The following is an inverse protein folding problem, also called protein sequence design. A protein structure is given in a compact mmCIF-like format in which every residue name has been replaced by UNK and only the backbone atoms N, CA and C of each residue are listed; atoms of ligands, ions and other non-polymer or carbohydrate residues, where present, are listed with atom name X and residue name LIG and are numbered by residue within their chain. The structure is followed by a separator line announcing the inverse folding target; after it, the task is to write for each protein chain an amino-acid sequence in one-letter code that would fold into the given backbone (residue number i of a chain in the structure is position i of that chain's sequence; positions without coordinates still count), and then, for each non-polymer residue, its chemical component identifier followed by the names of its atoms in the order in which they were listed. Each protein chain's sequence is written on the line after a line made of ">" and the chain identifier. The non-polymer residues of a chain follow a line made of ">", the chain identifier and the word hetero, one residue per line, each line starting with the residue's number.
data_IF_763837633772
#
_entry.id   IF_763837633772
#
_cell.length_a   1.000
_cell.length_b   1.000
_cell.length_c   1.000
_cell.angle_alpha   90.00
_cell.angle_beta   90.00
_cell.angle_gamma   90.00
#
_symmetry.space_group_name_H-M   'P 1'
#
loop_
_entity.id
_entity.type
_entity.pdbx_description
1 polymer ?
#
# COMPACT_ATOMS: atom_id res chain seq x y z
N UNK A 1 -24.63 -19.87 3.07
CA UNK A 1 -24.99 -19.05 3.48
C UNK A 1 -23.69 -17.97 4.26
N UNK A 2 -22.79 -18.02 4.08
CA UNK A 2 -22.08 -17.43 4.68
C UNK A 2 -21.11 -16.01 3.58
N UNK A 3 -21.66 -16.62 1.79
CA UNK A 3 -21.40 -15.86 0.76
C UNK A 3 -22.26 -15.16 0.01
N UNK A 4 -23.47 -15.35 0.89
CA UNK A 4 -24.81 -14.41 1.01
C UNK A 4 -24.93 -13.42 1.92
N UNK A 5 -24.08 -13.27 3.20
CA UNK A 5 -24.15 -12.76 4.19
C UNK A 5 -23.14 -11.69 3.99
N UNK A 6 -21.91 -12.28 3.19
CA UNK A 6 -20.81 -11.03 3.41
C UNK A 6 -21.18 -10.24 1.88
N UNK A 7 -21.90 -10.62 0.69
CA UNK A 7 -22.57 -9.72 -0.17
C UNK A 7 -23.51 -8.74 0.20
N UNK A 8 -23.92 -8.93 1.38
CA UNK A 8 -25.36 -8.24 1.93
C UNK A 8 -24.49 -7.16 3.06
N UNK A 9 -23.26 -7.84 3.77
CA UNK A 9 -22.85 -6.73 5.09
C UNK A 9 -21.60 -6.13 4.28
N UNK A 10 -20.96 -6.93 3.58
CA UNK A 10 -19.44 -6.02 2.82
C UNK A 10 -18.84 -6.84 3.58
N UNK A 11 -17.34 -6.27 3.62
CA UNK A 11 -16.04 -6.82 4.28
C UNK A 11 -16.38 -6.37 5.98
N UNK A 12 -16.00 -7.86 6.69
CA UNK A 12 -16.00 -7.34 8.30
C UNK A 12 -15.09 -8.00 8.86
N UNK A 13 -14.93 -8.02 10.10
CA UNK A 13 -14.43 -8.85 10.98
C UNK A 13 -14.59 -10.34 11.28
N UNK A 14 -13.80 -10.74 10.74
CA UNK A 14 -14.24 -12.44 11.55
C UNK A 14 -12.95 -13.20 12.34
N UNK A 15 -13.69 -14.02 13.40
CA UNK A 15 -12.93 -15.25 13.98
C UNK A 15 -13.25 -16.55 13.88
N UNK A 16 -11.91 -17.27 13.78
CA UNK A 16 -11.97 -18.67 14.03
C UNK A 16 -10.95 -19.21 14.55
N UNK A 17 -11.84 -20.19 15.49
CA UNK A 17 -11.27 -20.59 16.65
C UNK A 17 -11.13 -22.45 16.61
N UNK A 18 -10.69 -23.08 17.06
CA UNK A 18 -10.27 -24.63 17.46
C UNK A 18 -10.40 -24.52 19.20
N UNK A 19 -9.95 -23.56 19.25
CA UNK A 19 -10.21 -23.86 21.15
C UNK A 19 -11.70 -23.46 21.63
N UNK A 20 -11.80 -22.19 21.48
CA UNK A 20 -13.22 -21.94 22.00
C UNK A 20 -14.50 -22.20 21.29
N UNK A 21 -15.13 -23.04 21.70
CA UNK A 21 -16.60 -22.90 20.98
C UNK A 21 -18.05 -22.58 21.74
N UNK A 22 -17.72 -22.23 22.26
CA UNK A 22 -19.03 -20.56 22.70
C UNK A 22 -18.91 -19.78 21.96
N UNK A 23 -19.83 -19.23 21.17
CA UNK A 23 -20.25 -18.49 19.94
C UNK A 23 -20.63 -17.08 21.28
N UNK A 24 -21.32 -16.86 22.26
CA UNK A 24 -20.86 -15.39 23.10
C UNK A 24 -20.04 -14.63 23.20
N UNK A 25 -18.62 -15.68 23.74
CA UNK A 25 -16.91 -15.72 24.04
C UNK A 25 -16.29 -15.60 22.65
N UNK A 26 -16.67 -16.21 21.81
CA UNK A 26 -16.40 -15.71 20.14
C UNK A 26 -16.85 -14.25 20.05
N UNK A 27 -18.07 -13.82 20.23
CA UNK A 27 -18.55 -13.00 19.71
C UNK A 27 -17.94 -11.99 20.51
N UNK A 28 -17.40 -12.01 21.70
CA UNK A 28 -16.65 -11.12 23.12
C UNK A 28 -15.57 -10.92 22.65
N UNK A 29 -14.64 -11.92 21.97
CA UNK A 29 -13.18 -11.54 21.40
C UNK A 29 -13.58 -10.78 19.86
N UNK A 30 -14.33 -11.10 19.26
CA UNK A 30 -14.46 -10.24 17.86
C UNK A 30 -14.78 -8.96 18.03
N UNK A 31 -15.60 -8.76 19.20
CA UNK A 31 -15.87 -7.14 19.40
C UNK A 31 -14.67 -6.49 19.63
N UNK A 32 -13.87 -7.15 20.25
CA UNK A 32 -12.74 -6.30 21.02
C UNK A 32 -11.46 -5.76 19.13
N UNK A 33 -11.38 -6.36 18.80
CA UNK A 33 -10.83 -6.23 17.23
C UNK A 33 -11.23 -4.84 16.57
N UNK A 34 -10.44 -3.88 16.24
CA UNK A 34 -10.63 -2.68 15.67
C UNK A 34 -10.96 -3.12 13.92
N UNK A 35 -11.50 -2.10 13.77
CA UNK A 35 -11.79 -2.36 12.08
C UNK A 35 -10.59 -1.78 11.25
N UNK A 36 -10.46 -1.94 9.85
CA UNK A 36 -9.29 -1.77 8.96
C UNK A 36 -9.22 -0.14 8.53
N UNK A 37 -10.63 0.40 8.76
CA UNK A 37 -10.39 1.47 8.71
C UNK A 37 -10.31 2.54 10.13
N UNK A 38 -9.37 3.64 9.71
CA UNK A 38 -7.87 4.61 10.54
C UNK A 38 -7.04 3.46 11.11
N UNK A 39 -6.59 2.19 10.71
CA UNK A 39 -5.77 1.71 11.08
C UNK A 39 -4.49 1.71 10.08
N UNK A 40 -3.49 2.15 10.56
CA UNK A 40 -2.06 2.33 10.11
C UNK A 40 -1.09 0.78 10.81
N UNK A 41 -1.32 0.26 9.38
CA UNK A 41 -0.43 -0.88 9.42
C UNK A 41 1.19 -0.99 8.69
N UNK A 42 1.21 -0.23 8.22
CA UNK A 42 2.15 0.07 7.21
C UNK A 42 3.77 0.31 7.90
N UNK A 43 3.66 1.07 9.14
CA UNK A 43 4.70 0.92 10.09
C UNK A 43 5.16 -0.31 10.68
N UNK A 44 4.09 -0.92 10.98
CA UNK A 44 4.62 -2.40 11.58
C UNK A 44 5.08 -3.11 10.64
N UNK A 45 5.08 -3.15 9.16
CA UNK A 45 5.52 -4.61 8.44
C UNK A 45 6.67 -3.64 7.78
N UNK A 46 6.93 -1.85 7.54
CA UNK A 46 8.12 -1.91 6.92
C UNK A 46 9.33 -2.47 7.46
N UNK A 47 10.56 -1.91 6.62
CA UNK A 47 12.14 -2.47 7.10
C UNK A 47 12.36 -1.62 8.25
N UNK A 48 13.21 -1.86 9.42
CA UNK A 48 13.91 -1.09 9.91
C UNK A 48 14.71 0.36 9.92
N UNK A 49 15.79 -0.59 8.77
CA UNK A 49 16.48 0.00 8.09
C UNK A 49 16.65 0.66 7.03
N UNK A 50 16.93 1.14 6.49
CA UNK A 50 17.26 1.34 4.47
C UNK A 50 18.33 0.56 3.98
N UNK A 51 17.97 -0.73 3.01
CA UNK A 51 18.76 -1.20 2.36
C UNK A 51 18.70 -1.27 1.03
N UNK A 52 20.14 -1.43 0.20
CA UNK A 52 19.88 -1.64 -1.54
C UNK A 52 20.08 -3.04 -2.01
N UNK A 53 19.28 -2.82 -3.20
CA UNK A 53 18.99 -3.95 -4.22
C UNK A 53 20.19 -3.77 -5.52
N UNK A 54 20.45 -4.55 -6.03
CA UNK A 54 21.33 -4.64 -7.62
C UNK A 54 21.89 -3.73 -7.87
N UNK A 55 23.11 -3.61 -6.19
CA UNK A 55 24.28 -2.94 -5.88
C UNK A 55 25.11 -3.02 -7.45
N UNK A 56 25.84 -1.91 -8.48
CA UNK A 56 26.84 -2.35 -9.18
C UNK A 56 25.56 -2.32 -10.63
N UNK A 57 24.64 -2.21 -10.62
CA UNK A 57 23.37 -2.22 -11.70
C UNK A 57 23.65 -0.71 -12.42
N UNK A 58 23.91 -0.38 -13.11
CA UNK A 58 24.06 0.62 -14.50
C UNK A 58 22.56 1.54 -14.76
N UNK A 59 21.34 0.84 -14.41
CA UNK A 59 20.14 1.68 -15.24
C UNK A 59 19.85 2.16 -14.13
N UNK A 60 18.55 3.16 -13.70
CA UNK A 60 18.14 3.68 -12.98
C UNK A 60 18.02 3.21 -11.45
N UNK A 61 18.19 4.34 -10.89
CA UNK A 61 18.54 4.52 -9.10
C UNK A 61 16.92 4.75 -8.70
N UNK A 62 16.40 3.90 -8.12
CA UNK A 62 14.91 3.77 -7.67
C UNK A 62 14.89 3.83 -5.93
N UNK A 63 14.37 5.26 -5.67
CA UNK A 63 14.21 5.14 -4.42
C UNK A 63 12.34 4.47 -3.97
N UNK A 64 12.66 3.42 -2.82
CA UNK A 64 11.44 2.61 -2.69
C UNK A 64 11.14 2.88 -1.15
N UNK A 65 9.90 3.95 -1.49
CA UNK A 65 9.07 3.80 0.06
C UNK A 65 8.64 2.32 0.48
N UNK A 66 8.76 1.72 1.71
CA UNK A 66 7.94 0.49 1.90
C UNK A 66 7.28 0.50 2.90
N UNK A 67 5.91 0.40 2.30
CA UNK A 67 4.72 0.54 3.22
C UNK A 67 4.13 -1.50 3.19
N UNK A 68 5.36 -2.25 3.05
CA UNK A 68 5.03 -3.28 3.25
C UNK A 68 5.23 -4.52 1.77
N UNK A 69 6.48 -4.21 1.03
CA UNK A 69 6.73 -4.53 -0.13
C UNK A 69 6.56 -5.65 -0.19
N UNK A 70 5.91 -5.90 -1.57
CA UNK A 70 6.16 -7.58 -2.07
C UNK A 70 7.72 -7.67 -2.73
N UNK A 71 8.00 -8.77 -2.78
CA UNK A 71 9.57 -9.11 -2.69
C UNK A 71 10.21 -9.69 -4.18
N UNK A 72 9.08 -10.30 -4.84
CA UNK A 72 8.80 -10.34 -5.92
C UNK A 72 9.00 -8.44 -6.93
N UNK A 73 8.56 -7.83 -6.50
CA UNK A 73 8.42 -6.35 -6.78
C UNK A 73 9.96 -5.94 -7.16
N UNK A 74 10.24 -6.05 -6.31
CA UNK A 74 12.13 -5.57 -5.99
C UNK A 74 12.82 -6.56 -7.18
N UNK A 75 12.63 -7.74 -6.69
CA UNK A 75 13.43 -8.80 -7.74
C UNK A 75 13.35 -8.23 -9.45
N UNK A 76 11.87 -7.50 -9.53
CA UNK A 76 11.87 -7.32 -10.89
C UNK A 76 12.25 -5.63 -11.56
N UNK A 77 12.47 -4.82 -10.59
CA UNK A 77 13.40 -3.70 -10.62
C UNK A 77 14.82 -4.10 -10.97
N UNK A 78 15.30 -5.33 -9.83
CA UNK A 78 16.95 -6.08 -9.86
C UNK A 78 17.34 -6.61 -11.85
N UNK A 79 16.36 -7.30 -11.78
CA UNK A 79 15.99 -7.42 -12.82
C UNK A 79 16.20 -7.27 -14.16
N UNK A 80 15.42 -5.63 -14.51
CA UNK A 80 15.39 -4.73 -15.33
C UNK A 80 16.60 -3.51 -15.16
N UNK A 81 17.83 -4.37 -14.22
CA UNK A 81 18.82 -3.33 -14.34
C UNK A 81 19.20 -2.31 -13.02
N UNK A 82 17.56 -1.76 -12.52
CA UNK A 82 17.75 -1.34 -11.59
C UNK A 82 17.89 -1.20 -10.21
N UNK A 83 19.33 -0.28 -10.33
CA UNK A 83 19.76 0.14 -8.26
C UNK A 83 18.46 0.61 -7.98
N UNK A 84 18.24 -0.41 -6.01
CA UNK A 84 16.69 0.11 -5.51
C UNK A 84 17.27 0.24 -4.50
N UNK A 85 16.96 1.46 -3.32
CA UNK A 85 17.69 1.80 -2.21
C UNK A 85 16.16 1.92 -1.85
N UNK A 86 15.47 0.64 -0.54
CA UNK A 86 14.39 0.23 0.31
C UNK A 86 14.23 1.55 1.62
N UNK A 87 13.25 2.31 1.92
CA UNK A 87 13.04 3.22 2.82
C UNK A 87 12.43 2.98 3.81
N UNK A 88 12.35 2.68 4.98
CA UNK A 88 11.56 2.66 5.56
C UNK A 88 9.68 3.26 5.58
N UNK A 89 9.18 3.36 5.89
CA UNK A 89 7.75 4.02 5.65
C UNK A 89 7.43 5.78 5.81
N UNK A 90 7.98 5.61 7.26
CA UNK A 90 8.22 6.98 7.82
C UNK A 90 9.52 7.52 7.58
N UNK A 91 10.09 7.46 5.96
CA UNK A 91 11.32 8.18 5.87
C UNK A 91 11.04 9.70 5.34
N UNK A 92 11.73 10.61 5.30
CA UNK A 92 11.25 11.96 5.33
C UNK A 92 11.87 12.06 3.99
N UNK A 93 11.34 12.50 2.91
CA UNK A 93 11.74 13.33 1.71
C UNK A 93 13.33 13.93 1.58
N UNK A 94 13.78 14.45 2.17
CA UNK A 94 15.16 14.87 2.24
C UNK A 94 16.31 13.31 2.58
N UNK A 95 15.86 12.82 3.16
CA UNK A 95 16.40 11.20 3.14
C UNK A 95 16.78 10.40 1.87
N UNK A 96 15.92 10.77 1.23
CA UNK A 96 15.63 9.95 -0.46
C UNK A 96 15.71 10.47 -1.35
N UNK A 97 16.23 11.75 -1.02
CA UNK A 97 16.71 12.87 -1.96
C UNK A 97 18.09 12.90 -1.95
N UNK A 98 18.74 12.47 -0.81
CA UNK A 98 20.03 12.83 -0.65
C UNK A 98 20.69 11.37 -1.32
N UNK A 99 20.07 10.31 -1.44
CA UNK A 99 20.72 9.31 -2.17
C UNK A 99 20.34 9.95 -3.98
N UNK A 100 20.03 10.78 -4.30
CA UNK A 100 19.91 10.95 -5.39
C UNK A 100 18.92 10.00 -6.38
N UNK A 101 17.85 9.54 -6.09
CA UNK A 101 17.16 8.58 -7.01
C UNK A 101 16.97 9.00 -8.20
N UNK A 102 16.77 8.56 -9.49
CA UNK A 102 15.87 9.09 -11.13
C UNK A 102 14.75 9.04 -10.87
N UNK A 103 13.77 7.84 -9.63
CA UNK A 103 12.32 8.10 -9.68
C UNK A 103 12.18 7.33 -8.10
N UNK A 104 11.10 7.51 -7.84
CA UNK A 104 10.30 7.07 -6.93
C UNK A 104 9.05 5.89 -7.15
N UNK A 105 9.42 4.92 -6.04
CA UNK A 105 8.07 3.64 -6.01
C UNK A 105 7.83 3.19 -4.31
N UNK A 106 6.57 3.92 -4.32
CA UNK A 106 5.59 3.41 -3.51
C UNK A 106 4.79 2.25 -3.47
N UNK A 107 5.24 1.46 -2.65
CA UNK A 107 4.78 0.16 -2.20
C UNK A 107 3.68 -0.34 -2.07
N UNK A 108 3.04 -1.54 -2.49
CA UNK A 108 1.95 -2.00 -1.91
C UNK A 108 2.08 -2.04 0.04
N UNK A 109 0.95 -2.10 0.29
CA UNK A 109 1.41 -2.14 2.12
C UNK A 109 -0.07 -2.32 2.90
N UNK A 110 -0.46 -3.00 3.64
CA UNK A 110 -1.53 -3.44 4.68
C UNK A 110 -2.00 -1.83 5.14
N UNK A 111 -3.20 -1.46 5.59
CA UNK A 111 -3.92 -0.36 6.25
C UNK A 111 -4.70 0.25 5.69
N UNK A 112 -5.22 1.69 5.87
CA UNK A 112 -5.76 2.89 5.58
C UNK A 112 -4.88 4.14 5.04
N UNK A 113 -5.03 3.99 4.01
CA UNK A 113 -4.46 5.53 3.33
C UNK A 113 -4.42 6.99 4.14
N UNK A 114 -6.03 6.79 4.26
CA UNK A 114 -6.30 7.91 5.52
C UNK A 114 -5.72 8.38 6.96
N UNK A 115 -5.10 7.34 6.99
CA UNK A 115 -4.17 6.76 8.38
C UNK A 115 -2.81 7.56 8.15
N UNK A 116 -2.20 7.73 6.91
CA UNK A 116 -0.82 8.19 6.57
C UNK A 116 -0.58 9.37 5.95
N UNK A 117 -0.96 10.44 7.09
CA UNK A 117 -0.56 11.60 6.71
C UNK A 117 1.05 11.85 6.34
N UNK A 118 1.82 10.99 7.48
CA UNK A 118 3.04 11.32 7.11
C UNK A 118 3.63 10.77 5.69
N UNK A 119 3.17 9.71 4.83
CA UNK A 119 3.26 8.58 3.74
C UNK A 119 2.70 10.09 3.18
N UNK A 120 1.49 10.91 2.89
CA UNK A 120 0.99 11.57 2.38
C UNK A 120 1.65 13.18 2.36
N UNK A 121 2.76 13.26 2.91
CA UNK A 121 3.30 14.65 3.20
C UNK A 121 4.51 14.68 2.37
N UNK A 122 5.16 13.65 2.86
CA UNK A 122 6.62 12.95 2.00
C UNK A 122 6.51 12.93 0.62
N UNK A 123 5.58 12.46 0.08
CA UNK A 123 4.87 12.07 -1.16
C UNK A 123 4.89 13.40 -2.15
N UNK A 124 4.08 14.36 -1.25
CA UNK A 124 3.10 15.78 -1.96
C UNK A 124 5.36 16.59 -2.68
N UNK A 125 6.10 16.28 -1.48
CA UNK A 125 7.31 16.67 -1.65
C UNK A 125 8.22 16.24 -2.72
N UNK A 126 7.48 14.95 -2.93
CA UNK A 126 8.33 14.00 -4.08
C UNK A 126 7.76 14.61 -5.50
N UNK A 127 6.66 14.88 -5.02
CA UNK A 127 5.52 15.55 -6.47
C UNK A 127 5.67 16.82 -7.01
N UNK A 128 6.41 17.49 -5.71
CA UNK A 128 6.69 19.34 -6.04
C UNK A 128 8.39 19.05 -6.95
N UNK A 129 8.89 17.93 -7.30
CA UNK A 129 10.12 17.56 -7.21
C UNK A 129 10.41 17.47 -8.77
N UNK A 130 9.01 16.77 -9.58
CA UNK A 130 9.02 16.53 -10.78
C UNK A 130 9.92 15.23 -10.88
N UNK A 131 9.89 14.06 -10.62
CA UNK A 131 10.73 13.28 -10.85
C UNK A 131 9.25 11.70 -10.59
N UNK A 132 9.98 11.51 -11.99
CA UNK A 132 8.63 9.76 -11.81
C UNK A 132 8.46 9.25 -10.59
N UNK A 133 7.47 9.15 -10.64
CA UNK A 133 6.58 8.70 -9.16
C UNK A 133 5.67 7.51 -10.06
N UNK A 134 5.83 6.43 -9.02
CA UNK A 134 4.64 5.26 -9.63
C UNK A 134 4.38 4.78 -7.96
N UNK A 135 3.07 4.49 -8.15
CA UNK A 135 2.37 3.35 -6.97
C UNK A 135 2.05 2.45 -7.02
N UNK A 136 2.08 1.05 -6.42
CA UNK A 136 1.32 0.12 -6.54
C UNK A 136 0.37 -0.06 -4.95
N UNK A 137 -1.12 -0.20 -5.73
CA UNK A 137 -2.28 -0.80 -4.10
C UNK A 137 -2.09 0.63 -3.49
N UNK A 138 -1.73 0.13 -1.95
CA UNK A 138 -1.56 1.25 -1.25
C UNK A 138 -1.12 2.44 -1.76
N UNK A 139 0.57 2.04 -2.07
CA UNK A 139 1.62 3.51 -2.61
C UNK A 139 0.68 4.38 -3.92
N UNK A 140 -0.49 3.98 -4.89
CA UNK A 140 -1.19 4.17 -5.57
C UNK A 140 -2.26 5.68 -4.99
N UNK A 141 -3.03 4.48 -3.51
CA UNK A 141 -4.11 5.14 -3.29
C UNK A 141 -3.00 6.57 -1.96
N UNK A 142 -1.95 6.35 -1.32
CA UNK A 142 -1.01 7.50 -1.25
C UNK A 142 -0.81 8.68 -1.80
N UNK A 143 -0.54 7.94 -3.20
CA UNK A 143 -0.19 8.93 -4.56
C UNK A 143 -1.78 9.90 -4.47
N UNK A 144 -2.52 9.52 -4.75
CA UNK A 144 -3.94 10.14 -5.12
C UNK A 144 -4.43 11.05 -3.76
N UNK A 145 -3.62 10.73 -2.73
CA UNK A 145 -4.23 11.64 -1.32
C UNK A 145 -3.30 12.52 -1.74
N UNK A 146 -1.94 12.14 -2.47
CA UNK A 146 -0.28 13.34 -2.05
C UNK A 146 -1.12 14.52 -3.38
N UNK A 147 -1.95 14.32 -4.65
CA UNK A 147 -2.41 14.91 -5.09
C UNK A 147 -3.80 15.63 -5.19
N UNK A 148 -4.29 15.78 -3.77
CA UNK A 148 -5.37 16.08 -3.16
C UNK A 148 -7.17 15.15 -3.72
N UNK A 149 -6.89 14.26 -3.92
CA UNK A 149 -7.77 13.44 -4.41
C UNK A 149 -8.51 12.42 -3.20
N UNK A 150 -9.59 12.64 -2.60
CA UNK A 150 -9.87 11.51 -1.88
C UNK A 150 -10.27 9.72 -2.02
N UNK A 151 -10.08 9.47 -0.62
CA UNK A 151 -9.82 7.54 -0.96
C UNK A 151 -11.38 7.48 0.11
N UNK A 152 -11.86 6.27 -0.71
CA UNK A 152 -12.91 5.71 1.05
C UNK A 152 -13.17 4.21 1.04
N UNK A 153 -13.91 3.96 1.32
CA UNK A 153 -14.18 2.56 1.91
C UNK A 153 -14.82 1.90 0.92
N UNK A 154 -14.53 1.04 0.20
CA UNK A 154 -15.19 0.27 -0.57
C UNK A 154 -16.06 -0.54 0.21
N UNK A 155 -17.66 -1.06 -0.19
CA UNK A 155 -18.57 -1.83 0.31
C UNK A 155 -17.71 -3.28 0.45
N UNK A 156 -17.61 -3.79 -0.21
CA UNK A 156 -16.72 -5.02 -0.52
C UNK A 156 -15.31 -4.94 -1.12
N UNK A 157 -14.64 -4.11 -1.26
CA UNK A 157 -13.26 -3.57 -1.57
C UNK A 157 -13.25 -4.30 -3.30
N UNK A 158 -11.23 -4.10 -3.71
CA UNK A 158 -11.14 -5.02 -4.39
C UNK A 158 -10.14 -5.85 -4.31
N UNK A 159 -9.90 -7.00 -4.34
CA UNK A 159 -9.66 -8.18 -4.01
C UNK A 159 -8.88 -8.83 -4.89
N UNK A 160 -8.61 -8.76 -5.99
CA UNK A 160 -8.03 -9.27 -7.32
C UNK A 160 -7.59 -8.68 -8.04
N UNK A 161 -6.91 -9.58 -9.06
CA UNK A 161 -6.18 -8.51 -10.32
C UNK A 161 -7.32 -8.38 -11.60
N UNK A 162 -8.23 -8.85 -11.37
CA UNK A 162 -9.12 -8.82 -12.25
C UNK A 162 -10.69 -7.89 -12.44
N UNK A 163 -10.16 -6.58 -11.51
CA UNK A 163 -11.51 -5.91 -11.50
C UNK A 163 -11.31 -4.63 -12.71
N UNK A 164 -12.59 -4.80 -13.55
CA UNK A 164 -12.63 -3.45 -14.16
C UNK A 164 -12.17 -2.22 -13.75
N UNK A 165 -11.74 -1.44 -14.86
CA UNK A 165 -11.65 0.01 -15.05
C UNK A 165 -11.87 0.58 -15.66
N UNK A 166 -12.90 1.21 -15.48
CA UNK A 166 -13.64 2.35 -16.31
C UNK A 166 -12.95 3.79 -17.11
N UNK A 167 -12.64 3.82 -18.43
CA UNK A 167 -11.90 5.04 -18.71
C UNK A 167 -12.97 6.47 -18.95
N UNK A 168 -13.25 7.22 -18.23
CA UNK A 168 -13.81 8.32 -17.84
C UNK A 168 -14.09 8.67 -18.97
N UNK A 169 -13.08 9.22 -20.09
CA UNK A 169 -13.44 9.53 -20.97
C UNK A 169 -14.19 9.29 -22.56
N UNK A 170 -13.93 7.95 -22.57
CA UNK A 170 -14.34 6.60 -23.68
C UNK A 170 -15.53 6.08 -23.26
N UNK A 171 -15.85 6.09 -21.72
CA UNK A 171 -16.54 5.40 -20.82
C UNK A 171 -16.40 3.69 -21.13
N UNK A 172 -15.44 3.16 -22.10
CA UNK A 172 -15.61 2.02 -21.91
C UNK A 172 -14.62 1.40 -20.67
N UNK A 173 -15.04 -0.28 -20.35
CA UNK A 173 -14.27 -0.57 -19.27
C UNK A 173 -13.08 -1.54 -19.94
N UNK A 174 -11.92 -1.49 -18.78
CA UNK A 174 -11.12 -2.39 -19.24
C UNK A 174 -10.45 -3.49 -18.01
N UNK A 175 -10.14 -4.73 -17.91
CA UNK A 175 -9.89 -5.45 -17.01
C UNK A 175 -8.17 -5.97 -17.19
#
# INVERSE_FOLDING_TARGET
>A
MLVRHIRKNGAMNAIISSEIHDEKELMAELKKLPNMESLELSSEVTVKEPYELGEGNTGFRIAVLDYGVKRSILKNFKARNCHCKVFPAKSKYQDLADWKPDGYFLSNGPGDPAAMDYAVTTVKEILENDKPTFGICLGNQILARASGIETFKMHHGHRGLNHPVKHLNTGLSEI
#
